data_IF_909535505400
#
_entry.id   IF_909535505400
#
_cell.length_a   1.000
_cell.length_b   1.000
_cell.length_c   1.000
_cell.angle_alpha   90.00
_cell.angle_beta   90.00
_cell.angle_gamma   90.00
#
_symmetry.space_group_name_H-M   'P 1'
#
loop_
_entity.id
_entity.type
_entity.pdbx_description
1 polymer ?
#
# COMPACT_ATOMS: atom_id res chain seq x y z
N UNK A 1 -0.48 -13.13 -0.44
CA UNK A 1 -1.78 -12.08 0.28
C UNK A 1 -1.14 -11.02 -0.88
N UNK A 2 -2.03 -9.81 -0.91
CA UNK A 2 -2.12 -8.57 -2.00
C UNK A 2 -1.10 -7.76 -1.97
N UNK A 3 0.15 -7.39 -2.74
CA UNK A 3 0.62 -6.67 -2.25
C UNK A 3 0.09 -5.19 -2.54
N UNK A 4 0.69 -4.21 -1.49
CA UNK A 4 0.18 -2.77 -2.04
C UNK A 4 1.56 -2.08 -2.50
N UNK A 5 0.99 -1.37 -3.86
CA UNK A 5 1.89 -0.32 -4.59
C UNK A 5 1.47 1.31 -4.12
N UNK A 6 2.38 1.90 -4.37
CA UNK A 6 2.17 3.54 -4.42
C UNK A 6 3.33 4.17 -5.22
N UNK A 7 2.36 5.10 -5.56
CA UNK A 7 2.57 6.52 -6.18
C UNK A 7 2.87 7.46 -5.37
N UNK A 8 4.38 7.94 -5.49
CA UNK A 8 4.91 8.88 -4.71
C UNK A 8 6.02 9.89 -5.16
N UNK A 9 5.92 11.14 -4.21
CA UNK A 9 6.73 12.21 -5.39
C UNK A 9 8.43 12.24 -4.10
N UNK A 10 9.09 11.71 -4.11
CA UNK A 10 9.97 11.23 -3.70
C UNK A 10 10.88 12.76 -4.15
N UNK A 11 11.96 13.11 -2.89
CA UNK A 11 12.90 14.21 -2.82
C UNK A 11 13.84 13.74 -4.05
N UNK A 12 14.16 12.49 -4.44
CA UNK A 12 15.44 11.97 -5.35
C UNK A 12 14.96 11.03 -6.20
N UNK A 13 15.61 10.83 -7.58
CA UNK A 13 14.85 10.00 -8.80
C UNK A 13 15.64 8.49 -8.37
N UNK A 14 15.59 7.90 -6.83
CA UNK A 14 15.80 6.77 -6.80
C UNK A 14 14.69 6.19 -5.20
N UNK A 15 14.88 5.12 -5.18
CA UNK A 15 14.48 4.24 -4.08
C UNK A 15 15.62 4.37 -2.20
N UNK A 16 15.20 4.44 -1.27
CA UNK A 16 16.75 4.64 -0.33
C UNK A 16 17.36 3.25 0.03
N UNK A 17 18.53 3.51 -0.15
CA UNK A 17 19.48 2.40 -0.19
C UNK A 17 19.91 1.82 1.14
N UNK A 18 19.30 2.17 2.47
CA UNK A 18 19.70 1.74 3.55
C UNK A 18 20.59 2.97 4.11
N UNK A 19 20.74 4.18 3.76
CA UNK A 19 22.22 4.55 4.48
C UNK A 19 21.13 5.62 5.11
N UNK A 20 22.58 5.77 6.14
CA UNK A 20 21.73 6.33 7.55
C UNK A 20 21.26 8.01 7.16
N UNK A 21 19.79 8.12 7.83
CA UNK A 21 19.45 9.19 7.28
C UNK A 21 18.35 9.28 6.27
N UNK A 22 18.69 8.30 5.13
CA UNK A 22 17.92 8.50 3.96
C UNK A 22 16.02 8.01 4.26
N UNK A 23 15.97 6.87 4.71
CA UNK A 23 14.42 6.43 4.85
C UNK A 23 13.92 7.82 5.98
N UNK A 24 14.48 8.07 6.93
CA UNK A 24 13.64 9.18 7.46
C UNK A 24 13.33 10.44 6.65
N UNK A 25 14.34 11.03 6.08
CA UNK A 25 14.36 12.34 5.04
C UNK A 25 13.14 11.84 3.91
N UNK A 26 12.98 10.91 3.20
CA UNK A 26 12.21 9.86 2.44
C UNK A 26 11.07 10.08 2.97
N UNK A 27 10.59 9.67 3.91
CA UNK A 27 9.20 9.84 4.35
C UNK A 27 8.75 11.26 5.09
N UNK A 28 9.65 11.85 5.64
CA UNK A 28 9.63 13.37 6.14
C UNK A 28 9.45 14.35 5.26
N UNK A 29 9.49 13.86 3.63
CA UNK A 29 9.44 15.07 2.71
C UNK A 29 7.77 15.53 2.37
N UNK A 30 6.75 15.06 2.95
CA UNK A 30 5.71 14.46 3.05
C UNK A 30 4.86 14.89 1.79
N UNK A 31 5.70 14.48 0.68
CA UNK A 31 4.96 14.27 -1.04
C UNK A 31 3.65 13.83 -0.92
N UNK A 32 2.91 14.20 -1.78
CA UNK A 32 1.68 13.16 -2.21
C UNK A 32 1.70 11.92 -2.29
N UNK A 33 1.00 10.48 -1.96
CA UNK A 33 0.71 9.62 -1.61
C UNK A 33 -0.12 8.51 -2.48
N UNK A 34 -0.41 8.23 -3.45
CA UNK A 34 -1.28 7.07 -3.96
C UNK A 34 -1.28 5.65 -3.69
N UNK A 35 -2.07 5.16 -3.15
CA UNK A 35 -1.73 3.93 -3.05
C UNK A 35 -2.99 3.06 -3.53
N UNK A 36 -2.45 1.74 -4.31
CA UNK A 36 -3.03 1.16 -4.97
C UNK A 36 -2.64 -0.99 -4.52
N UNK A 37 -3.45 -1.58 -4.79
CA UNK A 37 -3.53 -2.57 -4.16
C UNK A 37 -3.14 -4.18 -5.63
N UNK A 38 -2.58 -4.81 -5.04
CA UNK A 38 -2.34 -5.81 -5.97
C UNK A 38 -1.66 -5.21 -7.67
N UNK A 39 -1.74 -4.51 -7.88
CA UNK A 39 -1.42 -4.09 -9.71
C UNK A 39 -1.12 -2.73 -9.69
N UNK A 40 -0.42 -2.24 -10.53
CA UNK A 40 -0.04 -0.55 -10.95
C UNK A 40 -1.47 -0.25 -11.81
N UNK A 41 -2.01 0.80 -11.35
CA UNK A 41 -3.21 1.25 -12.42
C UNK A 41 -3.19 1.66 -13.58
N UNK A 42 -3.84 1.36 -14.59
CA UNK A 42 -3.57 1.78 -15.64
C UNK A 42 -3.61 3.79 -16.32
N UNK A 43 -3.54 4.00 -15.37
CA UNK A 43 -3.17 5.42 -15.43
C UNK A 43 -1.64 6.14 -14.96
N UNK A 44 -1.38 4.95 -13.96
CA UNK A 44 0.26 4.88 -13.41
C UNK A 44 0.53 4.90 -14.50
N UNK A 45 0.55 3.55 -15.10
CA UNK A 45 1.16 3.07 -16.27
C UNK A 45 1.87 4.31 -17.40
N UNK A 46 0.93 4.93 -17.77
CA UNK A 46 0.34 6.13 -18.52
C UNK A 46 1.89 7.20 -18.45
N UNK A 47 2.20 7.26 -17.24
CA UNK A 47 3.67 8.08 -16.59
C UNK A 47 5.09 7.15 -16.95
N UNK A 48 4.98 6.07 -17.12
CA UNK A 48 6.25 5.54 -17.47
C UNK A 48 6.38 4.84 -18.34
N UNK A 49 7.58 4.37 -18.75
CA UNK A 49 8.40 3.47 -20.33
C UNK A 49 9.03 2.07 -19.17
N UNK A 50 9.47 1.16 -20.11
CA UNK A 50 10.35 0.19 -19.67
C UNK A 50 11.39 0.35 -19.05
N UNK A 51 11.93 1.47 -19.81
CA UNK A 51 13.24 2.31 -19.47
C UNK A 51 13.34 2.57 -17.87
N UNK A 52 12.03 3.36 -17.32
CA UNK A 52 12.13 3.26 -16.19
C UNK A 52 12.00 2.38 -15.27
N UNK A 53 12.40 1.28 -15.62
CA UNK A 53 12.53 0.12 -14.35
C UNK A 53 13.82 0.25 -14.24
N UNK A 54 13.78 0.64 -12.17
CA UNK A 54 15.03 0.22 -11.99
C UNK A 54 15.09 -0.96 -10.35
N UNK A 55 16.07 -0.84 -9.85
CA UNK A 55 16.19 -1.94 -8.82
C UNK A 55 16.90 -1.28 -7.35
N UNK A 56 15.94 -1.85 -6.22
CA UNK A 56 16.76 -1.73 -5.16
C UNK A 56 16.90 -2.12 -4.28
N UNK A 57 17.97 -2.57 -3.53
CA UNK A 57 18.28 -3.55 -2.57
C UNK A 57 17.78 -3.37 -1.19
N UNK A 58 17.11 -2.36 -0.95
CA UNK A 58 16.47 -2.29 0.48
C UNK A 58 14.76 -1.73 0.01
N UNK A 59 14.03 -2.27 0.97
CA UNK A 59 12.98 -1.86 0.89
C UNK A 59 11.99 -1.18 2.45
N UNK A 60 11.22 -1.01 2.59
CA UNK A 60 10.72 -0.21 3.55
C UNK A 60 10.64 -0.57 5.12
N UNK A 61 11.15 -2.54 5.16
CA UNK A 61 11.24 -3.19 6.13
C UNK A 61 12.09 -3.19 7.13
N UNK A 62 13.27 -2.61 6.37
CA UNK A 62 14.34 -2.20 6.76
C UNK A 62 15.13 -0.83 6.94
N UNK A 63 14.60 -0.17 8.29
CA UNK A 63 15.32 0.93 9.03
C UNK A 63 16.65 0.91 9.53
N UNK A 64 17.59 1.44 8.41
CA UNK A 64 18.73 1.38 8.99
C UNK A 64 18.84 2.33 10.44
N UNK A 65 18.40 3.04 10.95
CA UNK A 65 18.47 3.44 12.27
C UNK A 65 17.84 2.22 13.62
N UNK A 66 17.26 1.55 13.40
CA UNK A 66 16.80 0.13 14.01
C UNK A 66 17.77 -0.94 13.19
N UNK A 67 18.52 -0.77 11.87
CA UNK A 67 19.38 -1.91 11.71
C UNK A 67 20.96 -2.19 12.00
N UNK A 68 21.83 -0.85 13.04
CA UNK A 68 22.77 -1.83 13.62
C UNK A 68 22.06 -2.88 14.34
N UNK A 69 20.76 -3.59 14.87
CA UNK A 69 20.31 -4.68 15.30
C UNK A 69 19.90 -5.34 14.10
N UNK A 70 18.98 -4.82 13.43
CA UNK A 70 18.53 -5.55 11.96
C UNK A 70 19.65 -6.11 11.18
N UNK A 71 20.56 -4.74 10.99
CA UNK A 71 21.77 -5.88 10.05
C UNK A 71 22.48 -6.84 10.23
N UNK A 72 22.07 -7.03 11.57
CA UNK A 72 22.99 -8.28 12.35
C UNK A 72 21.83 -8.79 12.53
N UNK A 73 20.58 -8.94 12.45
CA UNK A 73 19.19 -10.14 12.54
C UNK A 73 18.47 -10.17 10.84
N UNK A 74 19.24 -9.35 9.94
CA UNK A 74 19.11 -10.26 8.85
C UNK A 74 19.90 -11.60 9.02
N UNK A 75 18.99 -12.94 9.01
CA UNK A 75 19.11 -13.85 9.36
C UNK A 75 20.50 -14.05 8.38
N UNK A 76 21.71 -14.49 9.43
CA UNK A 76 22.73 -15.23 8.89
C UNK A 76 22.25 -16.23 8.20
N UNK A 77 21.55 -16.57 8.13
CA UNK A 77 20.67 -18.69 7.48
C UNK A 77 19.91 -17.74 6.18
N UNK A 78 19.76 -16.67 6.16
CA UNK A 78 18.92 -16.13 5.13
C UNK A 78 19.48 -16.54 3.72
N UNK A 79 18.36 -17.16 2.79
CA UNK A 79 18.90 -17.88 1.35
C UNK A 79 19.95 -16.86 0.81
N UNK A 80 21.00 -16.96 0.11
CA UNK A 80 22.14 -16.06 -1.08
C UNK A 80 20.59 -15.28 -1.90
N UNK A 81 19.94 -15.74 -1.94
CA UNK A 81 18.85 -15.37 -3.14
C UNK A 81 18.00 -14.06 -2.53
N UNK A 82 18.30 -14.34 -1.62
CA UNK A 82 17.19 -13.02 -0.44
C UNK A 82 18.14 -12.23 -0.39
N UNK A 83 19.07 -11.98 0.15
CA UNK A 83 20.75 -11.57 0.40
C UNK A 83 20.84 -10.55 -1.06
N UNK A 84 20.48 -11.46 -2.30
CA UNK A 84 20.91 -10.87 -3.61
C UNK A 84 19.59 -9.98 -3.92
N UNK A 85 18.37 -10.09 -3.72
CA UNK A 85 17.31 -9.86 -3.94
C UNK A 85 17.15 -8.31 -4.61
N UNK A 86 16.49 -7.87 -5.60
CA UNK A 86 16.78 -6.85 -6.14
C UNK A 86 14.94 -6.69 -6.46
N UNK A 87 14.33 -5.84 -5.64
CA UNK A 87 13.01 -5.13 -5.93
C UNK A 87 12.72 -3.83 -7.34
N UNK A 88 12.31 -4.65 -8.01
CA UNK A 88 11.49 -3.39 -9.07
C UNK A 88 10.99 -1.92 -8.27
N UNK A 89 11.28 -0.75 -8.76
CA UNK A 89 10.21 0.27 -9.08
C UNK A 89 10.87 1.14 -10.02
N UNK A 90 9.21 1.96 -10.28
CA UNK A 90 9.33 2.88 -11.14
C UNK A 90 10.03 4.08 -10.73
N UNK A 91 10.55 4.63 -11.78
CA UNK A 91 11.15 6.44 -11.19
C UNK A 91 11.34 6.96 -12.40
N UNK A 92 10.59 8.36 -12.73
CA UNK A 92 11.01 8.91 -13.80
C UNK A 92 10.38 10.39 -13.21
N UNK A 93 11.20 11.54 -14.19
CA UNK A 93 10.97 12.97 -13.91
C UNK A 93 9.60 13.09 -14.15
N UNK A 94 8.99 14.49 -13.32
CA UNK A 94 7.46 15.36 -13.77
C UNK A 94 7.04 15.42 -15.00
N UNK A 95 8.19 15.82 -15.21
CA UNK A 95 8.29 16.72 -16.73
C UNK A 95 8.34 15.77 -18.02
N UNK A 96 8.91 14.62 -18.13
CA UNK A 96 8.97 12.98 -18.95
C UNK A 96 7.38 12.82 -18.76
N UNK A 97 6.72 12.23 -17.24
CA UNK A 97 5.78 11.59 -16.97
C UNK A 97 4.27 12.69 -18.11
N UNK A 98 4.45 13.70 -17.32
CA UNK A 98 3.70 14.56 -18.26
C UNK A 98 3.12 14.63 -20.05
N UNK A 99 4.65 14.58 -20.26
CA UNK A 99 5.08 14.65 -22.02
C UNK A 99 4.00 13.43 -22.40
N UNK A 100 4.31 12.15 -21.75
CA UNK A 100 4.21 10.82 -21.85
C UNK A 100 2.04 10.95 -22.19
N UNK A 101 2.18 11.52 -20.59
CA UNK A 101 0.51 11.10 -20.55
C UNK A 101 0.02 12.09 -21.45
N UNK A 102 0.25 13.50 -21.76
CA UNK A 102 -0.23 13.97 -22.85
C UNK A 102 -0.47 13.42 -24.01
N UNK A 103 0.41 12.59 -24.67
CA UNK A 103 1.11 11.92 -25.86
C UNK A 103 0.05 10.81 -25.87
N UNK A 104 -0.03 9.88 -24.70
CA UNK A 104 -0.84 8.64 -24.68
C UNK A 104 -2.13 8.64 -24.59
N UNK A 105 -2.43 10.29 -23.86
CA UNK A 105 -4.33 10.60 -23.18
C UNK A 105 -5.44 10.02 -24.41
N UNK A 106 -5.15 10.68 -25.81
CA UNK A 106 -6.49 10.29 -26.55
C UNK A 106 -6.35 9.17 -27.02
N UNK A 107 -5.38 7.93 -27.38
CA UNK A 107 -5.11 6.75 -27.16
C UNK A 107 -5.77 6.20 -26.30
N UNK A 108 -5.66 6.15 -25.24
CA UNK A 108 -6.08 5.62 -23.67
C UNK A 108 -7.36 5.88 -23.63
N UNK A 109 -7.93 6.89 -23.64
CA UNK A 109 -9.50 7.17 -23.55
C UNK A 109 -10.21 6.59 -24.98
N UNK A 110 -9.46 6.78 -26.22
CA UNK A 110 -10.11 5.97 -27.34
C UNK A 110 -10.64 4.15 -26.65
N UNK A 111 -9.42 3.39 -26.11
CA UNK A 111 -9.65 2.45 -25.57
C UNK A 111 -10.59 2.64 -24.03
N UNK A 112 -10.38 2.90 -23.39
CA UNK A 112 -11.43 2.80 -21.84
C UNK A 112 -12.60 3.33 -22.01
N UNK A 113 -12.95 4.00 -23.08
CA UNK A 113 -13.90 5.02 -23.39
C UNK A 113 -14.21 6.22 -22.63
N UNK A 114 -14.75 7.22 -23.47
CA UNK A 114 -14.98 9.04 -23.01
C UNK A 114 -15.49 9.22 -21.62
N UNK A 115 -16.17 8.44 -20.83
CA UNK A 115 -16.36 8.47 -19.25
C UNK A 115 -15.25 8.61 -18.48
N UNK A 116 -13.75 8.31 -19.18
CA UNK A 116 -12.57 8.21 -18.24
C UNK A 116 -12.10 8.96 -18.25
N UNK A 117 -12.23 10.12 -19.35
CA UNK A 117 -11.44 11.15 -19.66
C UNK A 117 -11.65 12.13 -18.52
N UNK A 118 -12.94 13.25 -17.69
CA UNK A 118 -12.57 13.59 -16.81
C UNK A 118 -11.51 12.85 -15.95
N UNK A 119 -12.16 11.61 -15.40
CA UNK A 119 -10.76 11.08 -14.43
C UNK A 119 -9.24 10.84 -14.76
N UNK A 120 -8.96 10.93 -16.04
CA UNK A 120 -7.49 11.27 -16.63
C UNK A 120 -7.13 12.46 -16.37
N UNK A 121 -7.70 12.95 -17.01
CA UNK A 121 -7.55 14.55 -16.74
C UNK A 121 -7.34 15.29 -15.21
N UNK A 122 -8.21 14.86 -14.40
CA UNK A 122 -8.36 15.44 -12.79
C UNK A 122 -6.91 14.56 -12.70
N UNK A 123 -6.28 13.35 -12.49
CA UNK A 123 -5.39 12.32 -12.49
C UNK A 123 -4.22 13.77 -12.91
N UNK A 124 -4.03 13.43 -13.86
CA UNK A 124 -2.72 14.45 -14.57
C UNK A 124 -2.37 15.48 -13.52
N UNK A 125 -3.83 16.48 -13.83
CA UNK A 125 -4.21 17.76 -13.14
C UNK A 125 -2.81 17.45 -11.47
N UNK A 126 -3.49 16.04 -11.08
CA UNK A 126 -3.28 16.35 -9.80
C UNK A 126 -1.92 15.75 -9.78
N UNK A 127 -0.96 14.96 -10.71
CA UNK A 127 -0.13 14.26 -10.85
C UNK A 127 1.39 16.35 -10.90
N UNK A 128 0.63 17.07 -11.84
CA UNK A 128 1.39 18.20 -12.40
C UNK A 128 1.59 19.54 -11.03
N UNK A 129 0.16 19.32 -10.04
CA UNK A 129 0.26 20.43 -8.89
C UNK A 129 0.89 19.65 -7.74
N UNK A 130 0.62 18.63 -7.57
CA UNK A 130 1.26 17.83 -6.24
C UNK A 130 2.14 17.46 -6.23
N UNK A 131 3.02 16.30 -7.22
CA UNK A 131 3.79 16.21 -6.96
C UNK A 131 4.88 16.97 -7.46
N UNK A 132 6.52 16.68 -7.25
CA UNK A 132 7.58 17.29 -6.75
C UNK A 132 8.36 17.22 -8.33
N UNK A 133 9.87 17.07 -8.29
CA UNK A 133 10.60 16.63 -9.38
C UNK A 133 10.73 15.42 -10.11
N UNK A 134 9.95 14.60 -9.44
CA UNK A 134 10.21 13.27 -9.35
C UNK A 134 9.13 12.36 -8.71
N UNK A 135 8.72 11.14 -9.98
CA UNK A 135 7.56 10.72 -9.41
C UNK A 135 8.11 8.91 -9.32
N UNK A 136 7.57 8.18 -8.60
CA UNK A 136 7.63 7.08 -8.46
C UNK A 136 6.84 5.68 -7.95
N UNK A 137 6.66 4.75 -8.59
CA UNK A 137 6.01 3.85 -7.87
C UNK A 137 6.95 2.88 -7.24
N UNK A 138 6.39 2.69 -5.82
CA UNK A 138 7.23 1.71 -4.96
C UNK A 138 5.92 0.12 -4.65
N UNK A 139 6.47 -0.75 -5.42
CA UNK A 139 6.10 -1.81 -5.16
C UNK A 139 6.47 -2.63 -3.69
N UNK A 140 5.38 -2.80 -2.47
CA UNK A 140 6.00 -2.91 -1.75
C UNK A 140 6.38 -4.51 -1.36
N UNK A 141 7.56 -5.43 -1.82
CA UNK A 141 7.73 -6.57 -1.24
C UNK A 141 7.20 -7.78 -2.13
N UNK A 142 6.79 -7.02 -3.68
CA UNK A 142 6.34 -8.16 -4.84
C UNK A 142 7.42 -9.23 -4.75
N UNK A 143 6.84 -10.22 -4.52
CA UNK A 143 8.24 -11.67 -4.20
C UNK A 143 8.46 -11.55 -6.04
N UNK A 144 9.56 -11.99 -6.20
CA UNK A 144 10.58 -12.78 -7.20
C UNK A 144 10.55 -12.04 -8.43
N UNK A 145 12.40 -11.40 -8.11
CA UNK A 145 12.92 -10.63 -9.12
C UNK A 145 12.72 -10.83 -10.54
N UNK A 146 12.95 -12.65 -10.61
CA UNK A 146 12.74 -12.94 -12.14
C UNK A 146 11.72 -12.75 -12.62
N UNK A 147 10.09 -13.58 -12.01
CA UNK A 147 8.86 -13.74 -12.71
C UNK A 147 8.41 -12.00 -12.46
N UNK A 148 8.64 -10.91 -11.68
CA UNK A 148 8.48 -9.54 -11.51
C UNK A 148 8.56 -9.03 -12.17
N UNK A 149 10.07 -8.90 -13.28
CA UNK A 149 10.33 -7.62 -14.12
C UNK A 149 9.49 -8.58 -15.47
N UNK A 150 9.56 -9.58 -15.66
CA UNK A 150 9.13 -9.70 -16.90
C UNK A 150 7.69 -9.47 -17.35
N UNK A 151 6.53 -9.43 -16.34
CA UNK A 151 5.39 -8.93 -16.82
C UNK A 151 4.99 -7.24 -16.31
N UNK A 152 6.16 -6.67 -15.70
CA UNK A 152 6.32 -5.55 -15.99
C UNK A 152 6.54 -4.58 -16.77
N UNK A 153 7.71 -5.01 -17.44
CA UNK A 153 8.49 -5.13 -18.83
C UNK A 153 6.88 -4.82 -19.63
N UNK A 154 6.73 -6.14 -19.64
CA UNK A 154 5.39 -6.52 -20.40
C UNK A 154 4.35 -5.59 -20.59
N UNK A 155 4.00 -5.06 -19.29
CA UNK A 155 2.84 -3.95 -19.10
C UNK A 155 3.48 -2.54 -19.84
N UNK A 156 4.32 -2.49 -19.73
CA UNK A 156 4.86 -1.02 -20.03
C UNK A 156 5.30 -0.69 -21.45
N UNK A 157 5.65 -1.97 -21.93
CA UNK A 157 5.54 -2.01 -23.55
C UNK A 157 4.45 -2.03 -24.13
N UNK A 158 3.42 -2.66 -23.63
CA UNK A 158 2.09 -2.47 -24.17
C UNK A 158 1.62 -0.81 -24.01
N UNK A 159 1.59 -0.19 -23.08
CA UNK A 159 1.29 1.05 -22.94
C UNK A 159 2.22 2.12 -23.71
N UNK A 160 3.53 1.55 -23.74
CA UNK A 160 4.23 2.30 -25.03
C UNK A 160 4.10 2.25 -26.25
N UNK A 161 3.89 1.11 -26.51
CA UNK A 161 2.85 0.92 -27.92
C UNK A 161 1.92 2.07 -28.40
N UNK A 162 1.03 2.48 -27.13
CA UNK A 162 0.32 3.75 -27.24
C UNK A 162 1.08 4.95 -28.34
N UNK A 163 2.08 5.17 -27.92
CA UNK A 163 3.09 6.07 -28.35
C UNK A 163 2.61 6.60 -30.29
N UNK A 164 2.97 5.08 -30.76
CA UNK A 164 2.51 4.89 -31.98
C UNK A 164 1.09 4.44 -32.53
N UNK A 165 0.04 4.15 -31.60
CA UNK A 165 -1.01 3.62 -32.07
C UNK A 165 -1.70 2.72 -31.20
N UNK A 166 -2.92 2.25 -31.43
CA UNK A 166 -4.18 1.45 -30.53
C UNK A 166 -3.75 0.43 -30.85
N UNK A 167 -3.01 -0.55 -31.36
CA UNK A 167 -2.50 -1.91 -31.08
C UNK A 167 -2.45 -2.69 -29.51
N UNK A 168 -3.27 -3.30 -29.37
CA UNK A 168 -3.84 -3.23 -27.85
C UNK A 168 -3.49 -4.90 -27.65
N UNK A 169 -2.38 -6.04 -26.39
CA UNK A 169 -2.65 -7.39 -26.13
C UNK A 169 -3.67 -7.78 -25.89
N UNK A 170 -3.66 -9.29 -25.74
CA UNK A 170 -5.02 -9.32 -25.04
C UNK A 170 -5.32 -9.42 -23.91
N UNK A 171 -3.86 -9.34 -23.00
CA UNK A 171 -3.86 -9.48 -21.63
C UNK A 171 -4.50 -7.91 -21.09
N UNK A 172 -4.17 -6.70 -21.52
CA UNK A 172 -4.54 -5.22 -21.36
C UNK A 172 -6.18 -5.03 -21.90
N UNK A 173 -6.42 -5.75 -22.87
CA UNK A 173 -8.12 -5.58 -23.52
C UNK A 173 -8.88 -6.50 -22.38
N UNK A 174 -8.64 -7.25 -21.75
CA UNK A 174 -9.53 -8.22 -20.67
C UNK A 174 -9.49 -6.93 -19.41
N UNK A 175 -7.98 -6.44 -19.20
CA UNK A 175 -7.88 -5.08 -18.25
C UNK A 175 -9.19 -4.14 -18.64
N UNK A 176 -8.91 -3.65 -19.53
CA UNK A 176 -9.71 -2.37 -20.63
C UNK A 176 -11.65 -2.89 -20.39
N UNK A 177 -11.99 -4.15 -20.29
CA UNK A 177 -13.11 -4.74 -20.41
C UNK A 177 -13.99 -4.77 -19.16
N UNK A 178 -13.02 -5.39 -18.34
CA UNK A 178 -13.32 -5.12 -16.85
C UNK A 178 -13.33 -3.34 -16.44
N UNK A 179 -12.54 -2.70 -16.72
CA UNK A 179 -12.73 -1.43 -16.21
C UNK A 179 -14.15 -1.04 -16.44
N UNK A 180 -14.16 -1.09 -17.80
CA UNK A 180 -15.92 -0.90 -18.56
C UNK A 180 -17.01 -1.14 -17.95
N UNK A 181 -16.76 -2.12 -17.23
CA UNK A 181 -17.85 -2.99 -16.34
C UNK A 181 -17.73 -2.32 -15.03
N UNK A 182 -16.84 -1.70 -14.25
CA UNK A 182 -16.83 -1.30 -13.24
C UNK A 182 -17.79 -0.43 -13.01
N UNK A 183 -18.68 -0.49 -11.65
CA UNK A 183 -19.10 0.82 -11.44
C UNK A 183 -18.14 1.91 -11.35
N UNK A 184 -18.91 3.30 -10.84
CA UNK A 184 -18.12 4.99 -11.33
C UNK A 184 -17.31 4.38 -9.73
N UNK A 185 -17.93 4.40 -8.54
CA UNK A 185 -17.21 4.29 -7.41
C UNK A 185 -15.80 3.86 -7.55
N UNK A 186 -15.53 2.50 -7.91
CA UNK A 186 -14.66 1.64 -8.39
C UNK A 186 -13.58 2.06 -9.62
N UNK A 187 -14.00 2.66 -10.18
CA UNK A 187 -13.26 2.83 -11.43
C UNK A 187 -12.11 4.04 -11.47
N UNK A 188 -12.62 5.08 -10.68
CA UNK A 188 -11.40 6.08 -9.99
C UNK A 188 -10.43 5.32 -9.55
N UNK A 189 -10.74 4.97 -8.76
CA UNK A 189 -9.55 4.10 -7.47
C UNK A 189 -8.86 2.84 -8.37
N UNK A 190 -9.48 1.97 -9.20
CA UNK A 190 -9.03 1.46 -9.83
C UNK A 190 -7.88 1.81 -10.75
N UNK A 191 -8.12 2.91 -11.45
CA UNK A 191 -7.53 4.38 -12.64
C UNK A 191 -6.39 4.39 -11.88
N UNK A 192 -6.75 5.37 -10.65
CA UNK A 192 -5.58 6.14 -9.62
C UNK A 192 -4.92 5.96 -8.91
N UNK A 193 -5.65 4.87 -7.97
CA UNK A 193 -5.37 4.48 -6.31
C UNK A 193 -5.93 5.48 -5.84
N UNK A 194 -5.65 5.27 -4.46
CA UNK A 194 -6.30 5.49 -3.02
C UNK A 194 -5.02 7.08 -2.79
N UNK A 195 -6.07 7.91 -2.29
CA UNK A 195 -5.09 9.34 -1.94
C UNK A 195 -5.73 9.97 -0.35
N UNK A 196 -5.06 11.18 -0.32
CA UNK A 196 -5.41 11.83 0.95
C UNK A 196 -6.74 12.63 1.25
N UNK A 197 -7.91 12.16 1.09
CA UNK A 197 -8.76 13.14 0.85
C UNK A 197 -9.07 14.09 1.41
N UNK A 198 -8.43 13.91 2.37
CA UNK A 198 -8.74 15.49 3.68
C UNK A 198 -7.20 16.37 3.81
N UNK A 199 -6.44 16.10 2.96
CA UNK A 199 -4.97 16.56 2.81
C UNK A 199 -5.40 18.09 3.09
N UNK A 200 -4.91 18.63 3.38
CA UNK A 200 -5.04 20.59 3.22
C UNK A 200 -4.72 20.87 2.13
N UNK A 201 -3.68 20.82 1.33
CA UNK A 201 -2.79 20.60 -0.01
C UNK A 201 -2.72 19.74 -0.95
N UNK A 202 -3.78 19.82 -1.84
CA UNK A 202 -4.13 18.89 -3.29
C UNK A 202 -4.73 17.68 -2.31
N UNK A 203 -5.83 18.12 -1.88
CA UNK A 203 -6.60 16.40 -1.69
C UNK A 203 -6.81 15.50 -2.71
N UNK A 204 -6.87 14.41 -2.56
CA UNK A 204 -7.29 13.50 -3.82
C UNK A 204 -8.39 12.43 -3.62
N UNK A 205 -9.41 12.28 -3.79
CA UNK A 205 -9.85 12.68 -5.23
C UNK A 205 -9.72 14.48 -4.78
N UNK A 206 -9.97 15.50 -6.24
CA UNK A 206 -10.04 16.33 -6.31
C UNK A 206 -11.89 16.60 -6.07
N UNK A 207 -12.03 17.73 -5.18
CA UNK A 207 -13.59 18.94 -5.42
C UNK A 207 -14.38 18.25 -6.69
N UNK A 208 -13.64 18.78 -7.96
CA UNK A 208 -14.31 18.50 -8.93
C UNK A 208 -14.66 16.96 -9.96
N UNK A 209 -13.52 16.19 -9.34
CA UNK A 209 -13.91 14.83 -10.00
C UNK A 209 -14.65 14.05 -8.44
N UNK A 210 -15.05 14.68 -7.35
CA UNK A 210 -16.13 14.07 -6.49
C UNK A 210 -17.45 14.50 -7.19
N UNK A 211 -17.27 15.96 -7.42
CA UNK A 211 -18.49 16.30 -8.10
C UNK A 211 -19.36 15.92 -9.42
N UNK A 212 -18.19 15.49 -10.30
CA UNK A 212 -18.41 14.39 -11.55
C UNK A 212 -18.92 13.38 -11.27
N UNK A 213 -18.00 12.23 -10.31
CA UNK A 213 -18.40 10.96 -9.77
C UNK A 213 -18.73 11.04 -8.15
N UNK A 214 -19.72 11.09 -7.77
CA UNK A 214 -20.00 11.12 -6.45
C UNK A 214 -19.96 10.15 -5.47
N UNK A 215 -19.96 8.89 -6.40
CA UNK A 215 -19.38 7.67 -5.87
C UNK A 215 -18.11 7.98 -5.11
N UNK A 216 -17.70 8.47 -5.77
CA UNK A 216 -15.72 8.96 -5.14
C UNK A 216 -15.61 9.83 -4.01
N UNK A 217 -16.87 10.13 -3.34
CA UNK A 217 -16.52 11.01 -2.19
C UNK A 217 -16.21 10.58 -0.65
N UNK A 218 -15.35 10.89 -0.65
CA UNK A 218 -14.46 10.59 0.92
C UNK A 218 -16.06 10.35 1.71
N UNK A 219 -16.43 9.18 2.73
CA UNK A 219 -17.31 8.99 3.60
C UNK A 219 -17.08 9.51 4.17
N UNK A 220 -18.14 10.33 5.07
CA UNK A 220 -17.68 10.54 6.45
C UNK A 220 -17.40 9.74 7.51
N UNK A 221 -15.98 10.21 8.10
CA UNK A 221 -16.33 8.69 9.30
C UNK A 221 -16.82 8.48 10.01
N UNK A 222 -17.61 7.45 9.90
CA UNK A 222 -18.66 6.87 10.56
C UNK A 222 -18.44 7.11 12.29
N UNK A 223 -19.30 8.52 12.75
CA UNK A 223 -18.82 8.51 14.28
C UNK A 223 -18.96 7.47 15.09
N UNK A 224 -17.85 7.56 15.72
CA UNK A 224 -17.71 6.78 16.46
C UNK A 224 -18.96 6.20 17.38
N UNK A 225 -19.74 4.98 17.58
CA UNK A 225 -20.99 5.11 17.92
C UNK A 225 -21.04 5.24 18.88
N UNK A 226 -21.98 6.48 19.48
CA UNK A 226 -21.53 7.52 21.16
C UNK A 226 -21.84 5.75 21.94
N UNK A 227 -20.80 5.68 22.89
CA UNK A 227 -21.42 4.90 23.80
C UNK A 227 -22.34 5.39 24.50
N UNK A 228 -23.85 4.16 24.95
CA UNK A 228 -24.41 4.78 25.65
C UNK A 228 -24.53 5.19 26.92
N UNK A 229 -23.97 6.54 26.98
CA UNK A 229 -23.96 6.63 28.74
C UNK A 229 -25.17 6.82 29.58
N UNK A 230 -24.95 5.83 30.47
CA UNK A 230 -26.28 6.17 31.59
C UNK A 230 -26.56 7.45 31.86
N UNK A 231 -27.64 8.26 32.08
CA UNK A 231 -28.02 9.83 32.51
C UNK A 231 -27.31 9.49 34.19
N UNK A 232 -26.07 10.42 33.86
CA UNK A 232 -26.38 11.60 35.44
C UNK A 232 -25.65 12.76 35.52
N UNK A 233 -26.37 13.86 36.14
CA UNK A 233 -26.60 14.99 36.06
C UNK A 233 -26.21 15.22 37.37
N UNK A 234 -25.37 16.75 37.18
CA UNK A 234 -25.22 17.92 38.25
C UNK A 234 -23.81 18.40 37.34
N UNK A 235 -23.30 19.45 36.72
CA UNK A 235 -22.36 20.51 37.85
C UNK A 235 -21.32 20.71 36.85
N UNK A 236 -20.04 21.77 36.64
CA UNK A 236 -20.85 23.14 36.24
C UNK A 236 -19.36 23.87 36.16
N UNK A 237 -19.00 24.83 35.15
CA UNK A 237 -18.24 25.64 34.82
C UNK A 237 -16.46 25.86 33.98
N UNK A 238 -16.98 26.66 33.25
CA UNK A 238 -15.14 27.20 32.79
C UNK A 238 -14.34 26.72 32.07
N UNK A 239 -13.77 26.90 31.15
CA UNK A 239 -13.49 28.10 30.66
C UNK A 239 -12.54 27.61 29.07
N UNK A 240 -12.30 28.74 28.08
CA UNK A 240 -11.71 28.49 26.57
C UNK A 240 -10.08 27.90 26.80
N UNK A 241 -9.43 27.60 25.73
CA UNK A 241 -7.96 27.48 24.80
C UNK A 241 -7.36 26.31 25.42
N UNK A 242 -6.99 26.07 24.49
CA UNK A 242 -5.99 25.21 23.82
C UNK A 242 -5.58 24.66 22.55
N UNK A 243 -5.47 25.06 21.35
CA UNK A 243 -4.16 24.87 20.37
C UNK A 243 -4.19 23.04 20.00
N UNK A 244 -4.67 23.25 18.49
CA UNK A 244 -3.88 22.04 17.85
C UNK A 244 -2.68 22.56 17.38
N UNK A 245 -2.00 21.31 16.51
CA UNK A 245 -2.45 20.42 16.16
C UNK A 245 -1.26 19.33 16.30
N UNK A 246 -1.97 17.83 16.33
CA UNK A 246 -1.14 16.73 16.07
C UNK A 246 -2.26 15.25 15.80
N UNK A 247 -3.12 15.88 14.51
CA UNK A 247 -3.94 14.31 13.85
C UNK A 247 -3.73 14.23 12.26
N UNK A 248 -2.14 13.71 12.09
CA UNK A 248 -2.15 13.12 11.32
C UNK A 248 -0.94 12.22 10.86
N UNK A 249 -1.16 11.42 11.51
CA UNK A 249 -0.01 10.33 12.00
C UNK A 249 -0.84 8.75 12.70
N UNK A 250 -2.03 8.82 12.02
CA UNK A 250 -2.97 7.11 12.19
C UNK A 250 -2.78 6.39 10.93
N UNK A 251 -1.15 5.82 10.71
CA UNK A 251 -0.95 5.21 9.88
C UNK A 251 -0.17 4.23 10.53
N UNK A 252 0.34 4.24 12.03
CA UNK A 252 1.43 3.22 12.09
C UNK A 252 0.97 2.98 13.75
N UNK A 253 -0.26 1.85 13.80
CA UNK A 253 -0.48 1.14 15.22
C UNK A 253 -1.00 -0.10 14.62
N UNK A 254 -0.39 -1.02 14.05
CA UNK A 254 -0.60 -2.00 13.45
C UNK A 254 -0.23 -3.08 15.03
N UNK A 255 -0.83 -3.43 15.58
CA UNK A 255 -0.84 -4.01 16.87
C UNK A 255 0.64 -4.83 17.48
N UNK A 256 1.07 -3.95 17.98
CA UNK A 256 2.45 -4.81 19.02
C UNK A 256 1.69 -6.04 19.97
N UNK A 257 0.61 -5.91 20.20
CA UNK A 257 -0.57 -6.78 20.80
C UNK A 257 -0.47 -8.08 20.15
N UNK A 258 -0.92 -8.13 18.74
CA UNK A 258 -1.15 -8.95 17.64
C UNK A 258 0.02 -9.95 17.69
N UNK A 259 1.15 -8.83 17.37
CA UNK A 259 2.63 -9.65 17.10
C UNK A 259 2.77 -10.77 18.59
N UNK A 260 2.78 -9.98 19.32
CA UNK A 260 3.19 -10.59 20.83
C UNK A 260 2.08 -11.74 21.18
N UNK A 261 0.82 -11.68 20.49
CA UNK A 261 -0.35 -13.22 20.26
C UNK A 261 0.36 -14.17 19.56
N UNK A 262 0.75 -13.58 18.09
CA UNK A 262 1.15 -14.32 17.26
C UNK A 262 2.11 -15.17 17.51
N UNK A 263 3.45 -14.65 18.80
CA UNK A 263 4.32 -14.69 19.02
C UNK A 263 4.68 -16.23 20.21
N UNK A 264 3.56 -15.88 21.12
CA UNK A 264 2.72 -16.45 22.18
C UNK A 264 2.49 -17.90 21.63
N UNK A 265 1.15 -17.47 20.61
CA UNK A 265 0.59 -18.37 20.07
C UNK A 265 1.22 -19.70 19.65
N UNK A 266 2.57 -19.04 18.74
CA UNK A 266 3.76 -20.02 18.20
C UNK A 266 4.41 -20.90 19.38
N UNK A 267 5.27 -20.23 20.29
CA UNK A 267 5.68 -20.78 21.47
C UNK A 267 5.16 -21.76 21.78
N UNK A 268 3.53 -21.60 22.66
CA UNK A 268 2.25 -22.69 23.18
C UNK A 268 2.70 -23.99 22.31
N UNK A 269 2.65 -23.63 21.16
CA UNK A 269 2.53 -24.61 19.79
C UNK A 269 3.57 -25.41 19.83
N UNK A 270 4.67 -24.96 19.55
CA UNK A 270 6.30 -25.34 19.50
C UNK A 270 6.50 -26.26 20.36
N UNK A 271 6.71 -25.24 22.33
CA UNK A 271 6.56 -26.07 23.17
C UNK A 271 5.50 -27.13 23.31
N UNK A 272 4.56 -26.99 23.40
CA UNK A 272 3.62 -28.09 23.63
C UNK A 272 3.96 -29.28 22.62
N UNK A 273 4.07 -29.53 21.17
CA UNK A 273 4.17 -30.43 20.80
C UNK A 273 5.43 -30.90 20.68
N UNK A 274 6.72 -29.84 20.71
CA UNK A 274 8.09 -30.41 21.32
C UNK A 274 8.31 -31.48 22.75
N UNK A 275 7.73 -30.45 23.72
CA UNK A 275 8.09 -31.32 25.25
C UNK A 275 6.86 -33.18 25.11
N UNK A 276 5.91 -32.70 24.51
CA UNK A 276 4.82 -33.99 24.52
C UNK A 276 5.54 -34.98 24.25
N UNK A 277 5.99 -34.51 22.69
CA UNK A 277 7.21 -35.93 22.29
C UNK A 277 8.69 -36.38 22.70
N UNK A 278 9.50 -35.32 23.49
CA UNK A 278 10.33 -35.55 24.55
C UNK A 278 9.97 -36.14 25.42
N UNK A 279 8.80 -36.56 26.17
CA UNK A 279 8.23 -37.10 27.03
C UNK A 279 8.19 -38.43 26.76
N UNK A 280 7.15 -38.70 25.59
CA UNK A 280 6.48 -39.81 24.90
C UNK A 280 7.05 -40.33 23.44
N UNK A 281 7.85 -39.87 23.23
CA UNK A 281 8.59 -40.13 21.33
C UNK A 281 7.19 -40.36 21.02
N UNK A 282 6.15 -40.14 21.18
CA UNK A 282 4.72 -40.62 20.47
C UNK A 282 4.27 -39.40 19.69
N UNK A 283 4.52 -39.12 18.06
CA UNK A 283 3.69 -38.49 17.28
C UNK A 283 2.69 -38.26 17.19
N UNK A 284 1.93 -39.18 17.22
CA UNK A 284 0.26 -39.18 17.79
C UNK A 284 -0.08 -38.03 18.51
N UNK A 285 0.52 -38.51 20.27
CA UNK A 285 0.55 -38.10 21.34
C UNK A 285 0.63 -36.41 21.32
N UNK A 286 1.29 -36.18 20.70
CA UNK A 286 1.59 -34.66 20.46
C UNK A 286 1.20 -34.23 19.81
N UNK A 287 0.54 -34.23 18.32
CA UNK A 287 -0.55 -34.00 17.58
C UNK A 287 -1.92 -33.78 18.53
N UNK A 288 -2.24 -34.70 19.17
CA UNK A 288 -3.58 -34.71 20.54
C UNK A 288 -3.54 -33.59 21.63
N UNK A 289 -1.99 -33.53 22.00
CA UNK A 289 -1.66 -32.82 23.15
C UNK A 289 -2.19 -31.29 22.32
N UNK A 290 -1.59 -30.72 20.97
CA UNK A 290 -1.14 -29.39 20.49
C UNK A 290 -2.79 -28.95 20.19
N UNK A 291 -3.60 -30.14 19.70
CA UNK A 291 -4.77 -29.10 19.51
C UNK A 291 -5.73 -29.18 20.34
N UNK A 292 -5.69 -30.19 21.88
CA UNK A 292 -6.15 -29.93 22.82
C UNK A 292 -5.92 -28.19 23.56
N UNK A 293 -4.41 -28.20 24.16
CA UNK A 293 -4.06 -26.51 23.89
C UNK A 293 -4.62 -25.96 23.18
N UNK A 294 -4.34 -25.66 21.66
CA UNK A 294 -5.11 -25.02 21.22
C UNK A 294 -6.17 -24.42 21.19
N UNK A 295 -7.19 -25.49 21.06
CA UNK A 295 -9.01 -25.08 21.68
C UNK A 295 -8.78 -24.79 22.87
N UNK A 296 -8.26 -24.70 24.08
CA UNK A 296 -8.39 -24.15 25.36
C UNK A 296 -8.30 -22.77 25.18
N UNK A 297 -6.91 -22.68 24.87
CA UNK A 297 -6.38 -20.93 24.27
C UNK A 297 -7.62 -20.27 23.57
N UNK A 298 -8.29 -20.61 22.39
CA UNK A 298 -9.26 -20.37 21.53
C UNK A 298 -10.33 -20.04 22.56
N UNK A 299 -10.90 -20.80 23.64
CA UNK A 299 -11.73 -20.65 24.11
C UNK A 299 -11.52 -19.82 25.22
N UNK A 300 -10.52 -19.92 25.93
CA UNK A 300 -10.51 -18.62 26.81
C UNK A 300 -10.26 -17.04 26.52
N UNK A 301 -9.53 -17.28 25.09
CA UNK A 301 -9.94 -15.83 24.20
C UNK A 301 -11.05 -15.08 24.03
N UNK A 302 -11.78 -16.15 23.98
CA UNK A 302 -13.32 -15.88 23.59
C UNK A 302 -14.14 -15.65 24.92
N UNK A 303 -13.83 -16.46 25.70
CA UNK A 303 -14.43 -16.06 27.09
C UNK A 303 -13.85 -14.93 27.88
N UNK A 304 -13.01 -14.41 27.56
CA UNK A 304 -12.52 -12.76 28.30
C UNK A 304 -12.57 -12.00 27.60
N UNK A 305 -13.36 -12.05 26.13
CA UNK A 305 -13.72 -11.28 25.34
C UNK A 305 -15.49 -10.76 25.45
N UNK A 306 -15.87 -11.70 26.54
CA UNK A 306 -17.53 -11.87 26.81
C UNK A 306 -17.62 -11.59 28.29
N UNK A 307 -16.68 -11.12 28.89
CA UNK A 307 -16.22 -10.30 30.17
C UNK A 307 -15.98 -8.63 30.48
N UNK A 308 -15.18 -8.55 29.03
CA UNK A 308 -15.34 -7.01 28.47
C UNK A 308 -16.66 -6.38 28.14
#
# INVERSE_FOLDING_TARGET
MSHPVFLESPPWPRMPEGRKGELKTYFSAGGPSLEANAHIPLFWRALFAADDIHFAYVIDDLDPDDAALEREAFPENAAQAEKDAKYPYLVTTKALALTRTTRRRDHLIELVGERFRPIYDAFVDYIATAYGPFILVRTSGLPDVTDATEWLVTELEQITALDHGTRVHADLSDEIENLKRAADTDTVWRTTGMGAPRAEVNPWPSQSLVDAFPACAPRAPRAPRAPRTPRNRYAAATSPDSQHPAEAHRSRVSNRLDKVLEWVAILVFAGTFVGTWAATRSIWQSILATAIATAAMAWLLVRVRRLE
#
